data_IF_426959375854
#
_entry.id   IF_426959375854
#
_cell.length_a   1.000
_cell.length_b   1.000
_cell.length_c   1.000
_cell.angle_alpha   90.00
_cell.angle_beta   90.00
_cell.angle_gamma   90.00
#
_symmetry.space_group_name_H-M   'P 1'
#
loop_
_entity.id
_entity.type
_entity.pdbx_description
1 polymer ?
#
# COMPACT_ATOMS: atom_id res chain seq x y z
N UNK A 1 -1.26 -20.56 -40.53
CA UNK A 1 -1.72 -19.82 -40.03
C UNK A 1 -2.14 -19.71 -38.56
N UNK A 2 -2.74 -21.09 -38.33
CA UNK A 2 -3.36 -21.02 -36.91
C UNK A 2 -1.84 -21.32 -35.55
N UNK A 3 -0.77 -21.50 -35.91
CA UNK A 3 0.33 -21.30 -34.83
C UNK A 3 0.44 -20.21 -34.37
N UNK A 4 0.12 -19.60 -34.69
CA UNK A 4 1.12 -17.88 -34.81
C UNK A 4 -0.20 -17.40 -33.57
N UNK A 5 -1.35 -17.66 -33.99
CA UNK A 5 -2.77 -17.32 -32.94
C UNK A 5 -2.75 -17.69 -31.76
N UNK A 6 -2.06 -19.16 -32.06
CA UNK A 6 -2.06 -19.73 -30.11
C UNK A 6 -1.18 -19.38 -29.46
N UNK A 7 -0.08 -18.87 -30.10
CA UNK A 7 1.39 -18.25 -29.58
C UNK A 7 1.12 -16.69 -28.42
N UNK A 8 0.48 -16.31 -29.65
CA UNK A 8 0.09 -14.97 -29.30
C UNK A 8 -1.29 -14.83 -27.95
N UNK A 9 -2.26 -15.99 -28.29
CA UNK A 9 -2.86 -16.04 -27.34
C UNK A 9 -2.73 -16.55 -25.86
N UNK A 10 -1.36 -17.44 -26.13
CA UNK A 10 -0.63 -17.68 -25.02
C UNK A 10 0.08 -16.51 -23.79
N UNK A 11 0.81 -15.61 -24.92
CA UNK A 11 1.79 -14.57 -24.55
C UNK A 11 0.82 -13.48 -23.60
N UNK A 12 -0.76 -13.54 -24.07
CA UNK A 12 -1.34 -12.14 -23.49
C UNK A 12 -2.20 -13.44 -22.59
N UNK A 13 -2.34 -14.64 -21.97
CA UNK A 13 -2.73 -15.04 -21.03
C UNK A 13 -1.89 -14.94 -19.79
N UNK A 14 -0.63 -15.12 -19.93
CA UNK A 14 0.94 -14.99 -19.33
C UNK A 14 0.70 -13.63 -18.97
N UNK A 15 0.68 -12.94 -19.73
CA UNK A 15 0.97 -11.51 -19.25
C UNK A 15 -0.24 -10.47 -18.13
N UNK A 16 -1.67 -11.46 -18.48
CA UNK A 16 -2.55 -11.72 -17.65
C UNK A 16 -2.59 -12.01 -16.48
N UNK A 17 -1.90 -13.37 -16.42
CA UNK A 17 -1.90 -14.16 -14.96
C UNK A 17 -0.51 -13.20 -14.99
N UNK A 18 0.12 -12.56 -14.65
CA UNK A 18 1.21 -11.54 -14.22
C UNK A 18 0.85 -10.86 -13.54
N UNK A 19 -0.60 -10.17 -13.72
CA UNK A 19 -0.99 -8.58 -13.13
C UNK A 19 -1.64 -8.47 -11.78
N UNK A 20 -1.06 -9.09 -10.76
CA UNK A 20 -2.11 -9.42 -9.68
C UNK A 20 -2.72 -8.22 -8.85
N UNK A 21 -3.87 -8.07 -9.41
CA UNK A 21 -4.95 -6.65 -8.87
C UNK A 21 -5.01 -7.14 -7.29
N UNK A 22 -4.64 -6.18 -6.15
CA UNK A 22 -4.92 -6.71 -4.80
C UNK A 22 -6.27 -5.71 -4.68
N UNK A 23 -7.75 -6.69 -4.52
CA UNK A 23 -8.58 -5.95 -3.79
C UNK A 23 -8.26 -5.29 -2.15
N UNK A 24 -8.68 -4.49 -1.84
CA UNK A 24 -8.61 -4.17 -0.03
C UNK A 24 -10.39 -4.53 0.48
N UNK A 25 -10.16 -5.19 1.69
CA UNK A 25 -11.06 -5.24 2.02
C UNK A 25 -11.86 -3.96 2.87
N UNK A 26 -13.26 -4.41 2.39
CA UNK A 26 -13.66 -2.85 2.54
C UNK A 26 -14.49 -3.16 4.28
N UNK A 27 -14.43 -4.27 4.72
CA UNK A 27 -14.31 -4.25 6.47
C UNK A 27 -13.00 -3.98 7.36
N UNK A 28 -12.29 -4.45 6.31
CA UNK A 28 -10.60 -4.41 7.12
C UNK A 28 -9.71 -3.68 5.97
N UNK A 29 -9.56 -2.09 5.95
CA UNK A 29 -8.86 -1.65 5.14
C UNK A 29 -7.39 -2.16 5.23
N UNK A 30 -7.22 -2.64 5.88
CA UNK A 30 -5.34 -3.30 6.17
C UNK A 30 -5.09 -4.32 5.84
N UNK A 31 -6.39 -5.15 5.28
CA UNK A 31 -6.46 -6.77 4.50
C UNK A 31 -6.47 -6.02 2.66
N UNK A 32 -6.07 -7.05 1.77
CA UNK A 32 -6.21 -6.92 0.59
C UNK A 32 -6.53 -8.51 0.31
N UNK A 33 -6.99 -8.59 -0.98
CA UNK A 33 -7.28 -10.34 -1.50
C UNK A 33 -6.43 -10.09 -3.23
N UNK A 34 -6.14 -11.07 -3.63
CA UNK A 34 -5.69 -11.31 -4.90
C UNK A 34 -4.84 -12.82 -5.53
N UNK A 35 -5.13 -13.14 -6.27
CA UNK A 35 -4.75 -14.08 -7.12
C UNK A 35 -4.75 -15.33 -6.08
N UNK A 36 -5.47 -15.99 -5.25
CA UNK A 36 -5.92 -16.92 -4.62
C UNK A 36 -4.68 -16.58 -3.29
N UNK A 37 -3.93 -15.47 -2.84
CA UNK A 37 -3.48 -14.85 -1.76
C UNK A 37 -4.07 -14.12 -0.70
N UNK A 38 -4.52 -13.36 0.42
CA UNK A 38 -4.70 -12.71 1.19
C UNK A 38 -2.99 -11.92 1.69
N UNK A 39 -2.89 -10.69 2.18
CA UNK A 39 -2.12 -9.73 2.40
C UNK A 39 -2.74 -8.83 3.32
N UNK A 40 -2.60 -9.40 4.91
CA UNK A 40 -3.05 -9.14 6.22
C UNK A 40 -1.95 -8.22 6.85
N UNK A 41 -1.94 -6.71 7.18
CA UNK A 41 -1.22 -5.82 7.93
C UNK A 41 -1.74 -5.65 9.00
N UNK A 42 -2.94 -5.96 9.66
CA UNK A 42 -3.68 -5.85 10.51
C UNK A 42 -3.17 -5.57 12.10
N UNK A 43 -2.51 -7.43 12.10
CA UNK A 43 -1.67 -7.09 13.42
C UNK A 43 -0.16 -7.11 13.26
N UNK A 44 0.00 -5.76 12.84
CA UNK A 44 1.81 -5.57 12.25
C UNK A 44 1.64 -5.00 13.69
N UNK A 45 0.87 -4.51 14.22
CA UNK A 45 0.99 -3.46 15.15
C UNK A 45 -0.16 -3.45 15.93
N UNK A 46 -0.15 -3.09 17.57
CA UNK A 46 -0.55 -4.02 18.35
C UNK A 46 -1.86 -2.56 17.93
N UNK A 47 -1.95 -1.62 17.58
CA UNK A 47 -3.04 -0.36 17.27
C UNK A 47 -2.14 0.57 16.33
N UNK A 48 -3.65 1.00 15.85
CA UNK A 48 -3.72 2.20 14.72
C UNK A 48 -4.08 3.33 15.04
N UNK A 49 -3.83 4.59 14.24
CA UNK A 49 -2.72 4.39 13.70
C UNK A 49 -1.09 4.35 14.23
N UNK A 50 -0.44 4.06 13.83
CA UNK A 50 1.22 4.11 14.57
C UNK A 50 1.71 5.51 14.25
N UNK A 51 2.44 5.73 15.14
CA UNK A 51 3.36 6.91 15.75
C UNK A 51 4.92 6.07 15.54
N UNK A 52 5.70 6.79 14.71
CA UNK A 52 7.28 6.70 13.66
C UNK A 52 7.75 7.61 13.89
N UNK A 53 9.21 7.82 14.05
CA UNK A 53 10.17 8.83 14.06
C UNK A 53 11.02 8.71 12.95
N UNK A 54 11.80 9.67 12.32
CA UNK A 54 12.22 9.09 11.32
C UNK A 54 12.90 10.47 10.59
N UNK A 55 14.12 10.30 9.43
CA UNK A 55 14.54 11.56 8.70
C UNK A 55 13.29 11.62 7.85
N UNK A 56 13.72 13.03 7.56
CA UNK A 56 12.78 13.75 6.49
C UNK A 56 13.60 14.55 5.74
N UNK A 57 12.52 15.60 4.46
CA UNK A 57 13.41 16.84 4.34
C UNK A 57 13.85 17.84 5.04
N UNK A 58 14.75 18.01 5.42
CA UNK A 58 15.38 19.33 6.53
C UNK A 58 15.40 19.17 7.87
N UNK A 59 15.20 17.79 7.90
CA UNK A 59 15.19 16.95 9.45
C UNK A 59 14.74 15.90 9.78
N UNK A 60 14.89 15.64 11.40
CA UNK A 60 13.69 14.62 11.86
C UNK A 60 12.27 14.93 12.04
N UNK A 61 11.48 14.11 11.57
CA UNK A 61 9.92 14.27 11.79
C UNK A 61 9.03 12.76 12.48
N UNK A 62 7.97 13.54 13.45
CA UNK A 62 7.16 12.10 13.46
C UNK A 62 5.97 12.09 12.36
N UNK A 63 6.26 10.87 12.21
CA UNK A 63 4.92 10.46 11.40
C UNK A 63 3.97 9.73 11.94
N UNK A 64 3.21 9.85 11.18
CA UNK A 64 1.24 9.11 11.91
C UNK A 64 1.26 8.65 10.76
N UNK A 65 0.85 6.91 11.02
CA UNK A 65 0.25 6.31 9.55
C UNK A 65 -0.71 5.31 9.82
N UNK A 66 -1.89 5.17 9.08
CA UNK A 66 -2.61 4.81 9.07
C UNK A 66 -2.96 3.71 8.01
N UNK A 67 -2.96 2.02 7.64
CA UNK A 67 -3.53 1.80 6.50
C UNK A 67 -5.25 2.04 6.20
N UNK A 68 -5.86 2.69 7.54
CA UNK A 68 -7.50 3.01 7.13
C UNK A 68 -7.86 4.47 6.98
N UNK A 69 -6.19 5.18 6.65
CA UNK A 69 -6.68 6.47 7.00
C UNK A 69 -7.10 7.27 8.46
N UNK A 70 -7.58 8.14 8.66
CA UNK A 70 -7.78 8.66 9.35
C UNK A 70 -6.53 9.10 10.99
N UNK A 71 -5.40 9.71 10.70
CA UNK A 71 -4.50 9.58 11.70
C UNK A 71 -4.58 10.12 12.92
N UNK A 72 -5.69 11.12 13.18
CA UNK A 72 -5.92 11.83 14.20
C UNK A 72 -5.02 12.87 14.16
N UNK A 73 -3.85 13.17 13.52
CA UNK A 73 -3.19 13.93 13.26
C UNK A 73 -3.42 15.23 11.94
N UNK A 74 -4.00 14.81 11.21
CA UNK A 74 -4.16 15.46 10.21
C UNK A 74 -5.42 15.55 10.11
N UNK A 75 -6.07 16.88 9.65
CA UNK A 75 -8.01 17.01 9.51
C UNK A 75 -8.44 16.09 8.49
N UNK A 76 -7.85 15.77 7.56
CA UNK A 76 -8.42 15.10 6.34
C UNK A 76 -8.36 13.38 6.55
N UNK A 77 -9.94 12.45 6.82
CA UNK A 77 -9.71 11.41 6.90
C UNK A 77 -9.24 10.34 6.34
N UNK A 78 -9.12 10.73 4.60
CA UNK A 78 -8.06 10.23 3.70
C UNK A 78 -6.85 10.15 3.91
N UNK A 79 -6.19 11.23 5.23
CA UNK A 79 -4.48 11.31 5.17
C UNK A 79 -4.27 9.96 5.66
N UNK A 80 -3.50 9.00 5.23
CA UNK A 80 -3.18 7.70 5.46
C UNK A 80 -1.44 7.98 5.94
N UNK A 81 -0.91 9.12 6.04
CA UNK A 81 0.31 9.39 6.38
C UNK A 81 0.60 10.97 7.39
N UNK A 82 0.41 11.40 8.06
CA UNK A 82 0.52 12.89 8.43
C UNK A 82 2.39 12.88 8.74
N UNK A 83 2.83 14.31 9.10
CA UNK A 83 4.01 14.05 9.22
C UNK A 83 4.04 15.49 10.10
N UNK A 84 5.11 15.67 11.26
CA UNK A 84 5.33 17.01 11.44
C UNK A 84 7.43 16.72 11.75
N UNK A 85 7.66 18.13 11.86
CA UNK A 85 9.24 18.61 12.24
C UNK A 85 9.06 18.45 13.39
N UNK A 86 10.25 17.55 13.95
CA UNK A 86 10.67 17.68 15.76
C UNK A 86 11.11 18.65 16.14
N UNK A 87 11.59 19.50 15.36
CA UNK A 87 12.25 20.76 16.01
C UNK A 87 11.89 21.98 15.67
N UNK A 88 10.59 21.97 14.62
CA UNK A 88 9.98 23.26 14.26
C UNK A 88 8.85 23.25 15.21
N UNK A 89 7.66 24.63 14.80
CA UNK A 89 6.20 24.49 15.35
C UNK A 89 5.43 23.49 15.32
N UNK A 90 4.02 23.24 16.33
CA UNK A 90 3.83 22.09 16.13
C UNK A 90 2.77 22.18 15.10
N UNK A 91 2.88 22.25 13.70
CA UNK A 91 2.42 22.49 12.10
C UNK A 91 2.49 21.18 11.75
N UNK A 92 0.99 19.95 11.83
CA UNK A 92 1.26 18.86 10.66
C UNK A 92 0.51 19.31 9.27
N UNK A 93 1.60 17.97 8.86
CA UNK A 93 1.69 18.28 7.00
C UNK A 93 1.03 16.71 6.95
N UNK A 94 0.13 16.76 5.90
CA UNK A 94 -0.58 15.82 5.10
C UNK A 94 0.73 15.20 4.16
N UNK A 95 1.47 13.81 4.17
CA UNK A 95 2.20 13.36 3.13
C UNK A 95 1.76 12.38 2.84
N UNK A 96 0.84 11.80 2.48
CA UNK A 96 0.21 10.55 1.42
C UNK A 96 -1.57 10.25 2.13
N UNK A 97 -2.02 10.35 0.80
CA UNK A 97 -3.38 9.54 1.05
C UNK A 97 -3.16 8.15 1.20
N UNK A 98 -4.78 7.76 1.72
CA UNK A 98 -5.21 6.36 1.09
C UNK A 98 -5.21 5.92 0.01
N UNK A 99 -4.20 5.23 -0.73
CA UNK A 99 -4.64 5.14 -2.20
C UNK A 99 -5.27 4.02 -2.57
N UNK A 100 -6.63 4.74 -3.41
CA UNK A 100 -7.40 3.48 -3.73
C UNK A 100 -7.13 2.56 -4.90
N UNK A 101 -5.32 2.75 -5.29
CA UNK A 101 -5.13 1.90 -6.16
C UNK A 101 -4.45 0.62 -5.90
N UNK A 102 -5.13 -0.62 -5.94
CA UNK A 102 -4.66 -1.75 -6.85
C UNK A 102 -2.89 -2.10 -6.71
N UNK A 103 -3.08 -2.97 -5.02
CA UNK A 103 -1.38 -3.11 -4.80
C UNK A 103 -1.03 -3.90 -6.00
N UNK A 104 0.24 -3.47 -6.63
CA UNK A 104 0.66 -4.32 -7.90
C UNK A 104 1.46 -5.39 -6.87
N UNK A 105 1.33 -6.01 -6.37
CA UNK A 105 1.92 -7.28 -5.89
C UNK A 105 3.02 -7.85 -7.05
N UNK A 106 4.12 -7.57 -7.16
CA UNK A 106 5.05 -8.20 -8.02
C UNK A 106 5.37 -9.62 -7.41
N UNK A 107 4.45 -10.89 -7.87
CA UNK A 107 4.71 -12.11 -8.24
C UNK A 107 6.45 -12.05 -7.31
N UNK A 108 6.86 -11.96 -6.51
CA UNK A 108 8.26 -13.16 -6.50
C UNK A 108 7.45 -14.29 -6.55
N UNK A 109 6.89 -14.90 -7.77
CA UNK A 109 6.99 -16.26 -8.26
C UNK A 109 8.39 -16.86 -8.08
N UNK A 110 8.55 -17.50 -7.23
CA UNK A 110 10.40 -17.96 -7.00
C UNK A 110 11.03 -18.05 -8.45
N UNK A 111 11.81 -17.58 -8.42
CA UNK A 111 12.26 -17.78 -9.43
C UNK A 111 13.17 -18.64 -9.47
N UNK A 112 12.76 -19.93 -10.02
CA UNK A 112 13.88 -21.10 -9.84
C UNK A 112 14.28 -20.61 -11.40
N UNK A 113 15.85 -20.19 -10.50
CA UNK A 113 16.93 -20.30 -11.69
C UNK A 113 16.69 -21.53 -12.35
#
# INVERSE_FOLDING_TARGET
>A
MIKISTIVLSICLMNICSGSLLLIDRKNPCRAYGNGSVYDITNLVPQWPVTLKGPGYGGEYYYWWSCAGNTRYCEDADTAVCQQRTDGPSIQYNAGNISPQLWFGVFNGAATQ
#
